data_IF_827022467673
#
_entry.id   IF_827022467673
#
_cell.length_a   1.000
_cell.length_b   1.000
_cell.length_c   1.000
_cell.angle_alpha   90.00
_cell.angle_beta   90.00
_cell.angle_gamma   90.00
#
_symmetry.space_group_name_H-M   'P 1'
#
loop_
_entity.id
_entity.type
_entity.pdbx_description
1 polymer ?
#
# COMPACT_ATOMS: atom_id res chain seq x y z
N UNK A 1 25.87 -11.78 48.09
CA UNK A 1 26.27 -10.75 48.47
C UNK A 1 25.72 -9.41 48.65
N UNK A 2 24.97 -9.19 49.84
CA UNK A 2 24.23 -8.17 50.11
C UNK A 2 24.16 -7.04 50.41
N UNK A 3 23.98 -5.97 50.09
CA UNK A 3 24.16 -4.36 50.72
C UNK A 3 23.24 -3.48 50.06
N UNK A 4 22.02 -3.18 50.51
CA UNK A 4 21.76 -2.11 51.18
C UNK A 4 21.48 -0.58 50.67
N UNK A 5 20.51 -0.22 50.69
CA UNK A 5 19.93 1.33 50.27
C UNK A 5 20.70 2.05 51.57
N UNK A 6 20.80 4.12 51.42
CA UNK A 6 19.76 4.04 52.45
C UNK A 6 19.02 5.53 51.56
N UNK A 7 17.82 5.69 52.40
CA UNK A 7 16.78 6.83 51.94
C UNK A 7 17.58 7.98 53.13
N UNK A 8 17.16 9.20 52.15
CA UNK A 8 17.05 10.40 53.09
C UNK A 8 16.03 11.23 52.40
N UNK A 9 14.67 11.65 53.34
CA UNK A 9 13.39 12.31 53.37
C UNK A 9 14.01 13.46 54.28
N UNK A 10 13.81 14.98 53.80
CA UNK A 10 13.72 15.84 54.23
C UNK A 10 12.42 16.76 54.00
N UNK A 11 11.76 17.24 55.16
CA UNK A 11 10.60 17.81 54.59
C UNK A 11 10.38 19.43 55.24
N UNK A 12 9.96 20.28 55.14
CA UNK A 12 9.43 21.54 55.60
C UNK A 12 9.30 22.36 54.29
N UNK A 13 7.98 22.92 54.01
CA UNK A 13 7.06 24.20 55.16
C UNK A 13 6.89 25.30 54.55
N UNK A 14 5.22 25.88 54.49
CA UNK A 14 4.30 26.83 54.34
C UNK A 14 5.08 28.06 54.36
N UNK A 15 4.28 28.90 53.61
CA UNK A 15 4.06 30.23 53.93
C UNK A 15 2.78 30.62 52.75
N UNK A 16 1.74 31.16 53.48
CA UNK A 16 0.60 31.46 52.87
C UNK A 16 0.84 33.42 52.92
N UNK A 17 0.33 34.00 51.83
CA UNK A 17 -0.33 35.19 52.16
C UNK A 17 -1.56 35.73 50.89
N UNK A 18 -2.39 36.05 52.02
CA UNK A 18 -3.54 37.09 51.34
C UNK A 18 -3.38 38.24 51.25
N UNK A 19 -4.24 38.52 50.16
CA UNK A 19 -5.21 40.16 50.18
C UNK A 19 -5.93 40.08 48.92
N UNK A 20 -7.18 40.19 49.20
CA UNK A 20 -8.24 41.07 49.54
C UNK A 20 -8.50 42.35 48.19
N UNK A 21 -9.68 42.43 47.50
CA UNK A 21 -10.28 43.13 46.86
C UNK A 21 -10.48 44.24 46.31
N UNK A 22 -11.26 44.18 45.22
CA UNK A 22 -11.95 45.42 44.71
C UNK A 22 -13.20 44.78 44.03
N UNK A 23 -14.35 45.42 44.46
CA UNK A 23 -15.55 45.16 43.61
C UNK A 23 -15.94 46.61 42.21
N UNK A 24 -16.13 46.11 41.52
CA UNK A 24 -17.24 47.14 40.83
C UNK A 24 -17.84 46.11 39.08
N UNK A 25 -19.38 46.20 39.68
CA UNK A 25 -20.59 45.58 38.61
C UNK A 25 -20.17 45.46 37.38
N UNK A 26 -20.99 44.39 37.15
CA UNK A 26 -21.84 44.65 35.78
C UNK A 26 -21.85 44.23 34.67
N UNK A 27 -21.70 42.55 34.21
CA UNK A 27 -22.66 42.47 33.06
C UNK A 27 -22.64 41.32 32.67
N UNK A 28 -23.62 40.36 33.01
CA UNK A 28 -24.27 39.27 32.19
C UNK A 28 -23.83 38.96 31.30
N UNK A 29 -22.30 37.95 31.22
CA UNK A 29 -21.73 36.92 29.68
C UNK A 29 -21.98 35.28 30.79
N UNK A 30 -22.91 34.64 29.39
CA UNK A 30 -22.65 32.89 29.74
C UNK A 30 -21.21 32.45 29.82
N UNK A 31 -21.18 31.90 31.09
CA UNK A 31 -20.49 31.15 30.87
C UNK A 31 -20.37 29.77 30.02
N UNK A 32 -20.01 29.90 28.43
CA UNK A 32 -19.28 28.97 27.79
C UNK A 32 -18.71 28.47 27.97
N UNK A 33 -18.66 26.83 28.81
CA UNK A 33 -17.88 26.18 29.33
C UNK A 33 -17.03 25.87 27.79
N UNK A 34 -15.79 26.30 28.18
CA UNK A 34 -14.50 25.84 27.08
C UNK A 34 -14.37 23.87 27.31
N UNK A 35 -15.46 23.13 26.55
CA UNK A 35 -14.75 22.03 26.58
C UNK A 35 -12.94 21.93 26.01
N UNK A 36 -12.34 21.61 26.39
CA UNK A 36 -11.59 20.91 25.72
C UNK A 36 -11.53 20.44 24.19
N UNK A 37 -11.69 20.95 23.33
CA UNK A 37 -11.57 20.19 21.69
C UNK A 37 -10.19 20.21 21.78
N UNK A 38 -9.32 18.71 21.95
CA UNK A 38 -8.37 18.52 21.67
C UNK A 38 -8.59 19.50 20.09
N UNK A 39 -7.43 19.95 19.45
CA UNK A 39 -7.28 20.75 18.64
C UNK A 39 -7.39 19.73 17.33
N UNK A 40 -8.30 19.40 16.57
CA UNK A 40 -8.10 18.19 15.60
C UNK A 40 -8.15 19.37 14.12
N UNK A 41 -7.17 19.31 14.01
CA UNK A 41 -6.83 18.45 12.43
C UNK A 41 -7.78 19.04 11.62
N UNK A 42 -7.28 19.73 10.78
CA UNK A 42 -7.04 20.26 9.25
C UNK A 42 -8.63 19.81 8.32
N UNK A 43 -9.86 19.71 9.33
CA UNK A 43 -11.11 18.69 8.50
C UNK A 43 -11.50 20.72 8.21
N UNK A 44 -11.71 20.38 6.60
CA UNK A 44 -12.50 19.54 5.34
C UNK A 44 -10.95 19.51 4.83
N UNK A 45 -11.09 18.77 4.19
CA UNK A 45 -9.71 18.06 3.57
C UNK A 45 -10.23 17.84 2.28
N UNK A 46 -9.83 18.50 1.23
CA UNK A 46 -10.28 18.41 -0.45
C UNK A 46 -9.04 17.25 -1.00
N UNK A 47 -9.10 16.33 -1.61
CA UNK A 47 -8.74 15.41 -2.29
C UNK A 47 -8.89 15.59 -4.02
N UNK A 48 -7.90 15.64 -4.68
CA UNK A 48 -8.43 15.86 -6.44
C UNK A 48 -8.01 14.31 -6.71
N UNK A 49 -8.78 14.32 -7.50
CA UNK A 49 -8.41 12.68 -8.51
C UNK A 49 -9.14 12.61 -9.55
N UNK A 50 -8.88 11.79 -10.08
CA UNK A 50 -9.41 11.18 -11.93
C UNK A 50 -10.90 11.89 -12.39
N UNK A 51 -11.59 11.81 -11.53
CA UNK A 51 -13.01 11.93 -11.23
C UNK A 51 -13.52 13.52 -10.76
N UNK A 52 -12.40 14.15 -10.45
CA UNK A 52 -12.58 15.10 -9.91
C UNK A 52 -12.41 15.43 -8.67
N UNK A 53 -12.99 15.90 -7.86
CA UNK A 53 -12.65 16.22 -5.98
C UNK A 53 -13.38 15.83 -4.70
N UNK A 54 -12.72 14.79 -3.85
CA UNK A 54 -13.68 15.06 -2.69
C UNK A 54 -13.51 15.60 -1.65
N UNK A 55 -13.97 16.28 -0.91
CA UNK A 55 -14.07 16.92 0.01
C UNK A 55 -14.47 16.15 1.68
N UNK A 56 -13.91 15.39 2.12
CA UNK A 56 -13.80 14.67 3.55
C UNK A 56 -14.24 15.96 5.01
N UNK A 57 -15.59 16.33 5.17
CA UNK A 57 -15.84 17.12 5.98
C UNK A 57 -15.37 17.27 7.35
N UNK A 58 -15.58 15.71 8.11
CA UNK A 58 -14.71 15.65 9.68
C UNK A 58 -13.66 13.94 9.37
N UNK A 59 -13.27 14.38 10.29
CA UNK A 59 -12.82 12.64 10.53
C UNK A 59 -13.52 11.70 10.53
N UNK A 60 -13.40 10.53 9.49
CA UNK A 60 -13.69 9.70 9.56
C UNK A 60 -14.34 8.72 10.37
N UNK A 61 -14.89 8.02 10.65
CA UNK A 61 -15.22 7.18 11.81
C UNK A 61 -15.32 5.68 11.91
N UNK A 62 -15.75 5.66 10.13
CA UNK A 62 -16.45 4.29 9.43
C UNK A 62 -15.82 4.07 8.02
N UNK A 63 -14.44 4.05 7.52
CA UNK A 63 -13.97 3.93 6.61
C UNK A 63 -13.99 2.20 5.87
N UNK A 64 -14.37 2.24 4.83
CA UNK A 64 -14.44 1.48 3.64
C UNK A 64 -12.97 1.70 2.33
N UNK A 65 -12.53 0.29 2.66
CA UNK A 65 -11.59 0.44 1.61
C UNK A 65 -12.35 -0.34 -0.23
N UNK A 66 -11.54 -0.16 -1.09
CA UNK A 66 -11.23 -1.12 -2.16
C UNK A 66 -10.66 -0.69 -2.97
N UNK A 67 -9.93 -1.68 -3.90
CA UNK A 67 -8.46 -1.85 -4.56
C UNK A 67 -7.57 -2.67 -3.33
N UNK A 68 -6.07 -2.30 -4.40
CA UNK A 68 -5.39 -2.75 -3.19
C UNK A 68 -4.49 -1.88 -2.34
N UNK A 69 -3.45 -2.55 -1.47
CA UNK A 69 -2.85 -1.23 -0.47
C UNK A 69 -3.80 -0.82 0.28
N UNK A 70 -4.89 -0.09 -0.38
CA UNK A 70 -5.69 0.80 0.42
C UNK A 70 -5.78 0.66 2.28
N UNK A 71 -6.00 -0.72 2.40
CA UNK A 71 -6.68 -1.62 3.99
C UNK A 71 -5.56 -1.05 4.79
N UNK A 72 -4.23 -1.29 3.69
CA UNK A 72 -2.89 -1.64 4.71
C UNK A 72 -2.39 -0.15 5.26
N UNK A 73 -2.27 0.81 4.26
CA UNK A 73 -2.35 2.18 4.16
C UNK A 73 -2.72 2.63 5.70
N UNK A 74 -4.55 2.35 5.67
CA UNK A 74 -5.41 2.63 6.76
C UNK A 74 -4.69 2.44 7.85
N UNK A 75 -4.66 1.36 8.14
CA UNK A 75 -4.38 0.11 9.06
C UNK A 75 -2.71 0.52 9.36
N UNK A 76 -1.76 1.12 8.84
CA UNK A 76 -0.51 1.33 9.30
C UNK A 76 -0.61 3.08 9.83
N UNK A 77 -1.40 3.84 9.74
CA UNK A 77 -1.74 5.09 10.06
C UNK A 77 -2.41 4.86 11.67
N UNK A 78 -3.10 3.52 11.78
CA UNK A 78 -4.14 3.67 13.14
C UNK A 78 -5.48 3.36 13.07
N UNK A 79 -5.58 3.15 11.64
CA UNK A 79 -6.88 3.26 11.30
C UNK A 79 -7.61 2.12 10.70
N UNK A 80 -8.59 1.15 11.29
CA UNK A 80 -8.90 -0.22 11.39
C UNK A 80 -10.51 0.07 10.02
N UNK A 81 -10.23 -0.18 8.93
CA UNK A 81 -11.12 0.34 8.01
C UNK A 81 -12.68 -0.96 8.74
N UNK A 82 -13.89 -0.66 8.45
CA UNK A 82 -14.85 -1.73 9.24
C UNK A 82 -15.46 -2.74 7.46
N UNK A 83 -15.10 -2.29 6.38
CA UNK A 83 -15.14 -2.69 5.66
C UNK A 83 -13.96 -2.91 4.32
N UNK A 84 -13.39 -3.60 4.01
CA UNK A 84 -12.32 -3.89 3.05
C UNK A 84 -13.05 -5.11 2.05
N UNK A 85 -11.87 -4.76 0.35
CA UNK A 85 -12.05 -5.69 -0.86
C UNK A 85 -11.76 -7.08 -0.40
N UNK A 86 -12.28 -8.02 -0.87
CA UNK A 86 -11.74 -9.23 -0.90
C UNK A 86 -10.62 -9.43 -2.18
N UNK A 87 -9.39 -10.43 -1.23
CA UNK A 87 -8.37 -10.87 -2.14
C UNK A 87 -8.40 -11.77 -2.59
N UNK A 88 -9.47 -12.61 -3.51
CA UNK A 88 -10.00 -13.93 -3.76
C UNK A 88 -9.32 -14.38 -4.44
N UNK A 89 -8.39 -13.37 -5.99
CA UNK A 89 -7.68 -13.72 -6.83
C UNK A 89 -5.86 -14.38 -6.29
N UNK A 90 -5.55 -13.67 -5.14
CA UNK A 90 -4.14 -13.62 -4.69
C UNK A 90 -4.02 -14.70 -3.50
N UNK A 91 -5.34 -14.93 -2.38
CA UNK A 91 -5.34 -15.75 -1.79
C UNK A 91 -6.53 -16.65 -1.06
N UNK A 92 -7.29 -16.50 -2.33
CA UNK A 92 -8.60 -17.51 -2.30
C UNK A 92 -9.51 -16.63 -1.66
N UNK A 93 -10.57 -17.84 -1.56
CA UNK A 93 -12.09 -17.46 -1.48
C UNK A 93 -11.84 -16.44 0.52
N UNK A 94 -12.98 -15.63 0.11
CA UNK A 94 -13.31 -14.73 1.25
C UNK A 94 -12.05 -13.86 2.23
N UNK A 95 -11.04 -14.58 2.10
CA UNK A 95 -9.88 -14.16 2.77
C UNK A 95 -9.23 -12.74 2.24
N UNK A 96 -9.13 -12.35 4.29
CA UNK A 96 -7.74 -11.35 4.10
C UNK A 96 -6.45 -11.74 4.09
N UNK A 97 -5.62 -10.92 3.84
CA UNK A 97 -4.23 -10.96 3.56
C UNK A 97 -3.76 -11.37 4.89
N UNK A 98 -2.72 -11.94 4.77
CA UNK A 98 -2.01 -12.32 6.59
C UNK A 98 -1.88 -11.66 7.06
N UNK A 99 -0.96 -10.54 7.05
CA UNK A 99 -0.54 -9.15 7.45
C UNK A 99 -1.54 -8.03 8.18
N UNK A 100 -2.61 -7.96 7.25
CA UNK A 100 -4.01 -7.38 7.06
C UNK A 100 -5.07 -8.14 8.93
N UNK A 101 -5.09 -9.43 8.80
CA UNK A 101 -5.71 -10.43 9.69
C UNK A 101 -4.93 -10.27 10.97
N UNK A 102 -3.37 -10.51 10.41
CA UNK A 102 -2.77 -10.35 11.97
C UNK A 102 -2.78 -8.81 12.96
N UNK A 103 -2.93 -7.64 11.76
CA UNK A 103 -3.07 -6.68 12.37
C UNK A 103 -4.46 -6.49 13.43
N UNK A 104 -5.72 -7.04 12.78
CA UNK A 104 -6.92 -6.83 13.26
C UNK A 104 -6.36 -7.80 14.61
N UNK A 105 -5.90 -8.63 14.65
CA UNK A 105 -5.74 -9.42 15.67
C UNK A 105 -4.86 -8.72 17.12
N UNK A 106 -3.70 -8.16 16.48
CA UNK A 106 -2.89 -7.70 17.64
C UNK A 106 -3.57 -6.44 18.61
N UNK A 107 -4.11 -5.33 17.26
CA UNK A 107 -5.33 -4.50 17.77
C UNK A 107 -6.16 -5.35 18.86
N UNK A 108 -6.96 -6.25 19.02
CA UNK A 108 -8.16 -6.44 19.31
C UNK A 108 -8.95 -5.44 18.77
N UNK A 109 -9.44 -5.18 17.85
CA UNK A 109 -10.53 -4.70 17.01
C UNK A 109 -11.35 -6.08 15.90
N UNK A 110 -12.40 -5.84 15.95
CA UNK A 110 -13.38 -6.09 15.58
C UNK A 110 -12.95 -6.24 13.75
N UNK A 111 -12.91 -7.68 13.14
CA UNK A 111 -12.26 -7.64 11.92
C UNK A 111 -13.71 -7.08 10.85
N UNK A 112 -13.12 -6.94 9.80
CA UNK A 112 -13.94 -6.34 8.73
C UNK A 112 -15.00 -6.73 7.85
N UNK A 113 -16.30 -6.33 7.41
CA UNK A 113 -16.42 -6.91 6.44
C UNK A 113 -15.94 -7.11 5.36
N UNK A 114 -15.81 -8.38 5.05
CA UNK A 114 -15.01 -8.63 3.39
C UNK A 114 -15.90 -8.27 2.44
N UNK A 115 -15.60 -7.42 1.37
CA UNK A 115 -16.75 -7.06 0.16
C UNK A 115 -16.15 -7.83 -0.85
N UNK A 116 -17.18 -8.45 -1.54
CA UNK A 116 -16.95 -9.74 -2.22
C UNK A 116 -16.23 -8.62 -3.91
N UNK A 117 -15.11 -8.99 -4.36
CA UNK A 117 -14.44 -8.56 -5.43
C UNK A 117 -13.48 -9.99 -5.98
N UNK A 118 -14.75 -10.67 -6.20
CA UNK A 118 -14.21 -11.90 -7.27
C UNK A 118 -13.51 -11.81 -8.87
N UNK A 119 -13.73 -10.53 -8.95
CA UNK A 119 -13.89 -10.22 -10.60
C UNK A 119 -13.30 -9.24 -10.64
N UNK A 120 -12.11 -9.07 -9.55
CA UNK A 120 -11.11 -7.99 -9.47
C UNK A 120 -11.11 -6.53 -9.74
N UNK A 121 -12.39 -5.89 -9.32
CA UNK A 121 -12.64 -4.92 -9.63
C UNK A 121 -14.06 -4.49 -10.40
N UNK A 122 -13.74 -5.54 -11.31
CA UNK A 122 -14.71 -5.39 -12.71
C UNK A 122 -16.44 -5.04 -12.06
N UNK A 123 -16.41 -5.65 -11.06
CA UNK A 123 -17.96 -5.59 -10.33
C UNK A 123 -17.97 -5.20 -9.13
N UNK A 124 -18.61 -4.28 -8.92
CA UNK A 124 -18.99 -3.98 -7.62
C UNK A 124 -20.67 -4.01 -6.43
N UNK A 125 -20.08 -4.20 -5.54
CA UNK A 125 -21.35 -4.99 -4.73
C UNK A 125 -21.62 -3.81 -3.75
N UNK A 126 -22.37 -3.23 -4.87
CA UNK A 126 -22.76 -1.57 -3.93
C UNK A 126 -23.52 -2.22 -2.63
N UNK A 127 -24.75 -3.37 -2.67
CA UNK A 127 -25.72 -3.41 -1.54
C UNK A 127 -24.04 -4.17 -0.17
N UNK A 128 -23.38 -4.54 -0.44
CA UNK A 128 -22.49 -4.82 0.42
C UNK A 128 -22.53 -3.24 1.22
N UNK A 129 -21.39 -2.14 0.34
CA UNK A 129 -20.98 -0.94 1.13
C UNK A 129 -22.16 -0.81 1.75
N UNK A 130 -23.79 -0.48 0.97
CA UNK A 130 -24.69 0.03 1.89
C UNK A 130 -24.70 -0.23 3.06
N UNK A 131 -24.55 -1.93 3.66
CA UNK A 131 -24.86 -2.60 4.58
C UNK A 131 -23.64 -2.48 5.68
N UNK A 132 -22.46 -2.02 4.86
CA UNK A 132 -21.15 -1.59 5.78
C UNK A 132 -21.44 -0.52 6.33
N UNK A 133 -22.28 0.60 5.70
CA UNK A 133 -22.51 2.27 6.17
C UNK A 133 -21.20 2.73 5.98
N UNK A 134 -19.84 2.93 5.35
CA UNK A 134 -19.44 3.71 5.44
C UNK A 134 -19.50 5.13 5.97
N UNK A 135 -18.69 5.70 6.36
CA UNK A 135 -18.94 7.60 5.86
C UNK A 135 -17.45 7.91 5.05
N UNK A 136 -16.85 6.88 4.81
CA UNK A 136 -15.52 7.37 3.49
C UNK A 136 -14.94 6.01 2.98
N UNK A 137 -15.42 5.87 1.71
CA UNK A 137 -14.85 4.82 1.03
C UNK A 137 -12.94 5.24 0.40
N UNK A 138 -11.88 4.75 0.40
CA UNK A 138 -10.81 4.88 -0.18
C UNK A 138 -10.38 3.79 -0.92
N UNK A 139 -9.57 4.21 -2.27
CA UNK A 139 -9.77 3.85 -3.28
C UNK A 139 -8.88 4.37 -4.28
N UNK A 140 -7.58 4.90 -3.79
CA UNK A 140 -6.59 5.34 -4.56
C UNK A 140 -6.00 4.22 -5.66
N UNK A 141 -5.43 3.04 -5.12
CA UNK A 141 -5.01 2.28 -5.63
C UNK A 141 -6.31 0.99 -6.86
N UNK A 142 -6.76 2.11 -7.07
CA UNK A 142 -8.14 0.75 -7.94
C UNK A 142 -8.63 0.91 -9.53
N UNK A 143 -9.24 -0.07 -10.32
CA UNK A 143 -9.93 0.41 -11.41
C UNK A 143 -11.05 0.98 -12.07
N UNK A 144 -11.79 1.85 -10.67
CA UNK A 144 -12.99 2.37 -10.73
C UNK A 144 -13.62 2.97 -12.39
N UNK A 145 -13.86 2.48 -12.61
CA UNK A 145 -15.06 3.45 -13.56
C UNK A 145 -15.76 4.66 -13.29
N UNK A 146 -15.84 5.88 -14.06
CA UNK A 146 -16.89 7.10 -13.63
C UNK A 146 -18.04 6.53 -13.22
N UNK A 147 -18.66 5.37 -13.64
CA UNK A 147 -20.09 4.88 -13.44
C UNK A 147 -19.76 4.40 -12.02
N UNK A 148 -18.88 3.81 -11.76
CA UNK A 148 -18.81 2.92 -10.38
C UNK A 148 -18.35 3.80 -9.32
N UNK A 149 -17.84 5.40 -9.86
CA UNK A 149 -16.96 6.27 -8.89
C UNK A 149 -18.38 6.96 -8.30
N UNK A 150 -19.11 7.41 -9.38
CA UNK A 150 -20.57 7.80 -9.44
C UNK A 150 -21.89 7.48 -8.05
N UNK A 151 -21.93 6.02 -8.41
CA UNK A 151 -22.84 5.43 -7.71
C UNK A 151 -22.61 4.96 -6.35
N UNK A 152 -20.89 4.41 -6.13
CA UNK A 152 -20.46 4.88 -5.28
C UNK A 152 -20.18 6.09 -3.91
N UNK A 153 -20.48 6.84 -4.63
CA UNK A 153 -20.86 8.53 -4.23
C UNK A 153 -22.07 8.87 -3.73
N UNK A 154 -23.04 7.76 -3.87
CA UNK A 154 -24.27 8.25 -3.47
C UNK A 154 -24.33 7.32 -2.24
N UNK A 155 -23.44 6.53 -1.56
CA UNK A 155 -22.97 5.58 -0.69
C UNK A 155 -22.78 6.53 0.57
N UNK A 156 -21.05 7.09 0.14
CA UNK A 156 -20.44 7.78 1.20
C UNK A 156 -19.04 8.14 0.07
N UNK A 157 -18.50 9.75 0.63
CA UNK A 157 -17.45 9.99 -0.09
C UNK A 157 -16.48 9.10 -0.77
N UNK A 158 -16.22 9.28 -2.25
CA UNK A 158 -15.00 8.32 -2.39
C UNK A 158 -13.40 9.01 -2.52
N UNK A 159 -12.54 8.44 -2.49
CA UNK A 159 -11.66 9.11 -2.56
C UNK A 159 -10.96 8.25 -3.63
N UNK A 160 -10.53 8.77 -5.06
CA UNK A 160 -10.05 7.19 -6.13
C UNK A 160 -9.13 7.94 -6.35
N UNK A 161 -8.58 7.34 -7.26
CA UNK A 161 -7.15 7.02 -7.98
C UNK A 161 -6.70 8.72 -8.78
N UNK A 162 -5.18 9.10 -8.69
CA UNK A 162 -5.32 10.55 -9.36
C UNK A 162 -5.35 10.56 -10.71
N UNK A 163 -4.67 9.75 -11.55
CA UNK A 163 -5.02 10.13 -12.71
C UNK A 163 -5.41 8.76 -13.72
N UNK A 164 -5.01 7.51 -13.45
CA UNK A 164 -5.24 6.64 -13.98
C UNK A 164 -5.72 5.13 -13.66
N UNK A 165 -6.31 4.04 -13.95
CA UNK A 165 -6.33 3.14 -13.27
C UNK A 165 -5.45 2.36 -13.02
N UNK A 166 -5.29 1.82 -11.93
CA UNK A 166 -3.94 0.67 -11.29
C UNK A 166 -2.87 1.41 -11.81
N UNK A 167 -2.16 3.09 -11.64
CA UNK A 167 -1.30 3.16 -11.78
C UNK A 167 -0.65 4.09 -11.27
N UNK A 168 -1.36 4.33 -9.74
CA UNK A 168 -1.22 4.89 -8.44
C UNK A 168 -0.02 4.66 -7.99
N UNK A 169 1.01 5.51 -7.83
CA UNK A 169 2.45 4.92 -7.17
C UNK A 169 2.17 4.25 -5.62
N UNK A 170 3.32 3.52 -5.31
CA UNK A 170 2.85 2.88 -3.75
C UNK A 170 2.92 3.35 -2.89
N UNK A 171 3.45 4.28 -2.68
CA UNK A 171 4.50 5.67 -1.54
C UNK A 171 2.53 7.07 -1.80
N UNK A 172 2.39 7.63 -2.71
CA UNK A 172 1.33 7.57 -3.31
C UNK A 172 -0.12 7.24 -2.51
N UNK A 173 -0.48 6.03 -2.49
CA UNK A 173 -1.38 5.61 -2.52
C UNK A 173 -1.49 5.20 -0.89
N UNK A 174 -0.31 5.39 -0.01
CA UNK A 174 0.26 5.44 1.33
C UNK A 174 -0.70 7.22 1.82
N UNK A 175 -0.36 8.09 0.82
CA UNK A 175 0.05 9.33 1.20
C UNK A 175 -1.57 9.73 1.30
N UNK A 176 -2.02 9.62 -0.12
CA UNK A 176 -3.42 9.59 -0.31
C UNK A 176 -4.55 9.25 1.22
N UNK A 177 -4.42 7.87 1.30
CA UNK A 177 -4.97 7.61 2.26
C UNK A 177 -4.71 8.22 3.73
N UNK A 178 -3.48 8.36 3.94
CA UNK A 178 -2.77 9.33 4.94
C UNK A 178 -3.54 10.34 5.42
N UNK A 179 -3.69 11.05 4.17
CA UNK A 179 -4.77 12.36 3.88
C UNK A 179 -5.83 12.56 3.63
N UNK A 180 -6.66 11.04 3.43
CA UNK A 180 -7.95 11.00 3.27
C UNK A 180 -8.35 11.32 5.28
N UNK A 181 -7.38 10.28 6.07
CA UNK A 181 -8.00 10.37 7.20
C UNK A 181 -7.51 11.48 8.07
N UNK A 182 -6.77 12.37 7.89
CA UNK A 182 -6.49 13.51 8.31
C UNK A 182 -4.98 12.98 9.51
N UNK A 183 -4.36 12.65 8.98
CA UNK A 183 -3.05 11.73 9.85
C UNK A 183 -1.39 11.43 8.43
N UNK A 184 -1.62 12.67 8.25
CA UNK A 184 -0.18 12.76 7.16
C UNK A 184 1.14 12.93 7.92
N UNK A 185 1.30 13.02 9.03
CA UNK A 185 2.75 12.53 9.65
C UNK A 185 2.35 11.62 10.02
N UNK A 186 1.34 10.54 10.56
CA UNK A 186 1.73 9.24 10.75
C UNK A 186 1.71 8.51 9.21
N UNK A 187 1.64 9.02 8.44
CA UNK A 187 1.72 8.32 6.65
C UNK A 187 3.08 9.18 6.76
N UNK A 188 3.83 9.68 6.33
CA UNK A 188 5.43 10.37 6.70
C UNK A 188 6.12 9.58 6.99
N UNK A 189 5.41 9.33 8.59
CA UNK A 189 6.72 8.21 9.18
C UNK A 189 6.43 7.45 8.51
N UNK A 190 5.14 6.18 8.35
CA UNK A 190 5.43 5.07 7.72
C UNK A 190 5.79 4.70 6.63
N UNK A 191 6.15 6.14 5.56
CA UNK A 191 7.03 6.48 4.27
C UNK A 191 8.63 6.04 4.76
N UNK A 192 8.93 7.37 5.95
CA UNK A 192 10.04 7.26 6.09
C UNK A 192 11.01 5.78 6.38
N UNK A 193 9.97 5.00 6.56
CA UNK A 193 10.07 3.54 7.41
C UNK A 193 10.41 2.52 6.28
N UNK A 194 9.74 2.96 5.40
CA UNK A 194 9.92 2.03 4.33
C UNK A 194 10.65 2.32 3.25
N UNK A 195 10.99 3.31 2.82
CA UNK A 195 12.44 4.22 2.00
C UNK A 195 13.72 4.06 2.99
N UNK A 196 13.74 3.85 4.60
CA UNK A 196 14.63 3.78 5.07
C UNK A 196 15.44 2.16 4.98
N UNK A 197 14.23 1.38 4.82
CA UNK A 197 14.22 -0.47 4.67
C UNK A 197 14.68 -0.36 3.29
N UNK A 198 14.42 0.12 2.19
CA UNK A 198 14.91 0.28 0.76
C UNK A 198 16.11 0.54 0.58
N UNK A 199 16.51 2.01 1.09
CA UNK A 199 17.52 2.32 1.16
C UNK A 199 18.76 1.69 2.01
N UNK A 200 18.26 0.90 2.89
CA UNK A 200 19.72 -0.12 3.97
C UNK A 200 19.74 -1.42 2.83
N UNK A 201 18.67 -2.09 2.50
CA UNK A 201 18.36 -3.01 1.57
C UNK A 201 19.79 -2.85 -0.05
N UNK A 202 19.41 -1.45 -0.69
CA UNK A 202 20.28 -1.31 -1.43
C UNK A 202 21.76 -1.07 -0.74
N UNK A 203 22.09 -0.59 0.17
CA UNK A 203 23.30 -0.26 0.71
C UNK A 203 24.05 -1.55 1.18
N UNK A 204 22.57 -2.67 1.27
CA UNK A 204 23.47 -4.00 1.78
C UNK A 204 23.78 -4.91 0.45
N UNK A 205 23.15 -4.01 -0.85
CA UNK A 205 23.85 -4.82 -1.85
C UNK A 205 23.75 -4.13 -3.23
N UNK A 206 24.85 -3.47 -3.12
CA UNK A 206 25.61 -2.77 -4.07
C UNK A 206 25.92 -3.28 -5.77
N UNK A 207 25.56 -4.87 -5.93
CA UNK A 207 25.57 -5.46 -6.96
C UNK A 207 24.47 -4.90 -7.78
N UNK A 208 23.22 -4.51 -7.18
CA UNK A 208 22.17 -3.97 -7.57
C UNK A 208 22.14 -2.92 -8.82
N UNK A 209 23.17 -1.81 -8.04
CA UNK A 209 23.48 -0.49 -9.20
C UNK A 209 23.43 -0.49 -10.52
N UNK A 210 22.60 -0.32 -11.22
CA UNK A 210 22.54 -0.10 -12.91
C UNK A 210 21.90 -1.53 -13.61
N UNK A 211 21.68 -2.57 -12.50
CA UNK A 211 21.55 -3.99 -13.28
C UNK A 211 20.01 -3.84 -13.94
N UNK A 212 19.62 -4.10 -14.91
CA UNK A 212 18.55 -4.00 -15.82
C UNK A 212 17.65 -4.94 -15.70
N UNK A 213 16.31 -4.75 -15.52
CA UNK A 213 15.09 -5.62 -15.28
C UNK A 213 14.32 -5.75 -15.97
N UNK A 214 13.49 -7.05 -16.21
CA UNK A 214 12.09 -6.94 -16.88
C UNK A 214 10.98 -7.38 -15.63
N UNK A 215 10.07 -7.23 -15.10
CA UNK A 215 9.15 -7.71 -14.50
C UNK A 215 7.95 -8.44 -14.85
N UNK A 216 7.52 -9.53 -15.19
CA UNK A 216 6.89 -10.68 -16.06
C UNK A 216 5.82 -11.05 -15.88
N UNK A 217 4.92 -11.86 -16.33
CA UNK A 217 3.84 -12.79 -16.05
C UNK A 217 3.72 -13.59 -17.52
N UNK A 218 3.73 -15.01 -17.63
CA UNK A 218 3.75 -15.72 -18.38
C UNK A 218 1.70 -16.29 -18.31
N UNK A 219 1.13 -16.34 -19.12
CA UNK A 219 -0.13 -16.74 -19.53
C UNK A 219 -1.32 -16.62 -20.62
N UNK A 220 -2.13 -17.20 -20.81
CA UNK A 220 -2.96 -17.05 -21.71
C UNK A 220 -2.77 -17.32 -23.21
N UNK A 221 -0.79 -17.39 -23.48
CA UNK A 221 -0.67 -17.77 -25.12
C UNK A 221 0.48 -16.50 -25.10
N UNK A 222 0.67 -16.11 -24.05
CA UNK A 222 1.53 -14.28 -24.49
C UNK A 222 2.04 -13.99 -22.97
N UNK A 223 2.96 -13.14 -22.99
CA UNK A 223 3.95 -12.69 -22.02
C UNK A 223 2.81 -11.15 -21.31
N UNK A 224 2.76 -10.89 -20.14
CA UNK A 224 2.45 -9.84 -19.83
C UNK A 224 3.98 -9.13 -19.18
N UNK A 225 4.27 -7.77 -19.71
CA UNK A 225 5.36 -7.48 -19.17
C UNK A 225 4.62 -6.04 -18.44
N UNK A 226 5.19 -5.59 -17.35
CA UNK A 226 4.94 -4.58 -16.66
C UNK A 226 6.16 -3.34 -16.89
N UNK A 227 5.07 -2.02 -16.88
CA UNK A 227 6.34 -1.13 -17.33
C UNK A 227 6.06 -0.34 -16.02
N UNK A 228 7.05 0.68 -16.16
CA UNK A 228 7.29 1.69 -14.90
C UNK A 228 5.82 2.21 -14.26
N UNK A 229 4.96 2.34 -14.52
CA UNK A 229 4.07 2.78 -14.28
C UNK A 229 3.50 1.97 -12.96
N UNK A 230 3.67 0.94 -13.42
CA UNK A 230 3.54 -0.25 -12.57
C UNK A 230 4.45 -0.18 -11.17
N UNK A 231 3.34 -0.28 -9.76
CA UNK A 231 4.11 -0.21 -8.12
C UNK A 231 5.27 -1.31 -8.16
N UNK A 232 4.82 -2.34 -8.49
CA UNK A 232 5.66 -3.54 -8.38
C UNK A 232 7.06 -3.08 -8.51
N UNK A 233 7.01 -2.43 -9.63
CA UNK A 233 8.39 -2.23 -10.29
C UNK A 233 8.67 -0.97 -9.88
N UNK A 234 7.73 0.29 -9.99
CA UNK A 234 8.76 1.15 -9.61
C UNK A 234 9.37 1.20 -8.20
N UNK A 235 8.72 0.33 -7.35
CA UNK A 235 9.44 0.37 -6.35
C UNK A 235 11.09 -0.60 -6.34
N UNK A 236 11.15 -1.15 -7.14
CA UNK A 236 12.67 -2.00 -7.31
C UNK A 236 13.38 -1.11 -7.53
N UNK A 237 12.93 -0.36 -8.54
CA UNK A 237 14.28 1.17 -8.96
C UNK A 237 14.52 1.18 -7.30
N UNK A 238 14.33 1.88 -6.87
CA UNK A 238 14.45 2.54 -5.25
C UNK A 238 15.38 1.33 -4.74
N UNK A 239 16.25 0.17 -5.16
CA UNK A 239 16.97 -0.55 -4.99
C UNK A 239 18.10 -0.46 -5.32
N UNK A 240 18.07 0.37 -6.54
CA UNK A 240 19.21 0.84 -7.11
C UNK A 240 19.09 -0.09 -8.70
N UNK A 241 18.20 -0.13 -8.92
CA UNK A 241 17.99 -1.00 -10.41
C UNK A 241 17.38 -0.74 -11.37
N UNK A 242 17.54 -1.27 -12.57
CA UNK A 242 16.81 0.07 -13.73
C UNK A 242 15.89 -0.74 -14.43
N UNK A 243 15.21 -0.43 -14.83
CA UNK A 243 13.85 -0.93 -15.93
C UNK A 243 15.11 -1.48 -17.36
N UNK A 244 14.79 -2.35 -17.81
CA UNK A 244 15.49 -2.42 -18.95
C UNK A 244 15.15 -1.65 -20.25
N UNK A 245 15.70 -1.03 -20.89
CA UNK A 245 15.11 0.20 -21.88
C UNK A 245 14.20 -0.67 -22.73
N UNK A 246 14.44 -2.09 -23.00
CA UNK A 246 13.86 -3.13 -23.86
C UNK A 246 11.86 -3.03 -23.44
N UNK A 247 11.93 -2.90 -22.46
CA UNK A 247 10.32 -2.50 -21.47
C UNK A 247 10.07 -1.33 -22.57
N UNK A 248 10.35 -0.56 -22.55
CA UNK A 248 9.74 0.92 -22.81
C UNK A 248 9.74 0.82 -24.38
N UNK A 249 10.88 0.18 -25.33
CA UNK A 249 10.95 0.41 -26.76
C UNK A 249 9.91 -0.53 -27.19
N UNK A 250 9.46 -1.83 -26.40
CA UNK A 250 8.35 -3.05 -26.92
C UNK A 250 6.89 -2.28 -26.28
N UNK A 251 7.00 -1.50 -25.30
CA UNK A 251 5.60 -0.97 -24.99
C UNK A 251 4.58 -0.21 -26.08
N UNK A 252 3.29 -0.93 -26.31
CA UNK A 252 2.26 -0.55 -27.05
C UNK A 252 0.97 0.19 -26.64
N UNK A 253 1.37 0.57 -25.00
CA UNK A 253 0.52 1.56 -24.68
C UNK A 253 0.84 2.96 -24.27
N UNK A 254 -0.41 3.38 -24.00
CA UNK A 254 -0.31 4.93 -23.80
C UNK A 254 -0.09 5.13 -22.05
N UNK A 255 0.98 4.75 -21.53
CA UNK A 255 1.38 4.81 -20.18
C UNK A 255 -0.02 3.74 -19.61
N UNK A 256 0.17 2.59 -19.92
CA UNK A 256 -0.46 1.68 -19.37
C UNK A 256 0.38 0.87 -18.42
N UNK A 257 0.35 0.00 -17.10
CA UNK A 257 0.79 -0.40 -16.31
C UNK A 257 1.41 -1.89 -16.94
N UNK A 258 0.94 -2.26 -17.71
CA UNK A 258 1.04 -3.60 -18.78
C UNK A 258 1.04 -3.24 -19.65
N UNK A 259 2.02 -4.14 -20.91
CA UNK A 259 1.95 -4.17 -22.20
C UNK A 259 1.63 -6.08 -22.90
N UNK A 260 1.09 -6.54 -23.39
CA UNK A 260 1.27 -7.78 -24.04
C UNK A 260 2.17 -7.80 -25.09
N UNK A 261 3.45 -8.96 -24.96
CA UNK A 261 4.26 -9.24 -26.07
C UNK A 261 3.55 -10.87 -26.25
N UNK A 262 3.50 -11.26 -27.59
CA UNK A 262 3.34 -12.32 -28.23
C UNK A 262 5.19 -12.97 -27.74
N UNK A 263 4.71 -14.44 -27.85
CA UNK A 263 6.39 -15.49 -27.65
C UNK A 263 7.31 -14.99 -29.07
N UNK A 264 6.51 -14.64 -30.10
CA UNK A 264 7.38 -14.43 -31.46
C UNK A 264 8.34 -13.14 -30.97
N UNK A 265 8.04 -12.46 -30.06
CA UNK A 265 9.35 -11.08 -30.06
C UNK A 265 9.93 -11.21 -28.51
N UNK A 266 9.84 -12.35 -28.05
CA UNK A 266 10.50 -12.28 -26.87
C UNK A 266 12.06 -12.17 -26.96
N UNK A 267 12.48 -12.44 -27.62
CA UNK A 267 13.79 -12.37 -28.44
C UNK A 267 14.05 -10.77 -28.17
N UNK A 268 13.69 -9.90 -28.35
CA UNK A 268 13.92 -8.61 -28.08
C UNK A 268 13.22 -8.19 -26.53
N UNK A 269 12.83 -8.72 -25.68
CA UNK A 269 12.73 -8.53 -24.10
C UNK A 269 14.38 -8.75 -23.49
N UNK A 270 15.29 -7.78 -23.72
CA UNK A 270 16.40 -7.68 -23.19
C UNK A 270 17.05 -7.16 -21.98
N UNK A 271 16.90 -8.01 -20.95
CA UNK A 271 17.57 -7.78 -19.33
C UNK A 271 18.69 -8.25 -18.95
N UNK A 272 19.32 -7.36 -17.67
CA UNK A 272 20.54 -8.53 -17.03
C UNK A 272 19.90 -9.64 -16.67
N UNK A 273 18.35 -9.52 -16.16
CA UNK A 273 17.65 -10.75 -15.34
C UNK A 273 16.02 -10.20 -15.36
N UNK A 274 15.43 -11.25 -15.36
CA UNK A 274 14.03 -10.75 -15.08
C UNK A 274 13.42 -11.79 -13.63
N UNK A 275 12.47 -10.61 -13.52
CA UNK A 275 11.53 -10.94 -12.32
C UNK A 275 10.31 -11.79 -12.92
N UNK A 276 10.33 -12.83 -12.71
CA UNK A 276 8.66 -13.66 -13.03
C UNK A 276 7.61 -13.85 -11.86
N UNK A 277 6.80 -13.33 -11.88
CA UNK A 277 5.50 -13.64 -10.99
C UNK A 277 4.36 -14.67 -11.82
N UNK A 278 4.01 -15.59 -11.20
CA UNK A 278 3.19 -16.82 -11.23
C UNK A 278 2.46 -17.23 -10.11
N UNK A 279 0.89 -17.66 -10.65
CA UNK A 279 0.19 -18.12 -9.36
C UNK A 279 0.80 -19.07 -8.57
N UNK A 280 1.59 -20.09 -8.90
CA UNK A 280 1.84 -21.38 -8.86
C UNK A 280 3.40 -21.90 -9.04
N UNK A 281 3.99 -22.66 -8.44
CA UNK A 281 5.61 -23.50 -8.11
C UNK A 281 5.65 -24.02 -9.70
N UNK A 282 4.46 -24.93 -9.85
CA UNK A 282 4.38 -25.31 -11.26
C UNK A 282 4.17 -24.47 -12.66
N UNK A 283 3.59 -23.29 -12.40
CA UNK A 283 3.67 -22.26 -13.56
C UNK A 283 5.11 -21.48 -13.44
N UNK A 284 6.08 -21.19 -12.50
CA UNK A 284 7.38 -20.65 -12.20
C UNK A 284 8.28 -21.64 -12.69
N UNK A 285 7.92 -22.78 -12.81
CA UNK A 285 9.48 -24.19 -13.28
C UNK A 285 8.59 -23.98 -14.74
N UNK A 286 7.55 -23.97 -15.01
CA UNK A 286 7.45 -23.90 -16.32
C UNK A 286 7.80 -22.56 -17.40
N UNK A 287 7.75 -21.85 -16.71
CA UNK A 287 8.48 -20.55 -17.20
C UNK A 287 9.75 -20.69 -17.48
N UNK A 288 11.05 -21.52 -16.94
CA UNK A 288 12.14 -21.77 -17.20
C UNK A 288 12.48 -22.64 -17.98
N UNK A 289 11.38 -23.42 -18.41
CA UNK A 289 11.51 -24.39 -19.40
C UNK A 289 11.04 -24.20 -20.88
N UNK A 290 10.01 -23.94 -20.89
CA UNK A 290 9.23 -23.22 -21.80
C UNK A 290 9.45 -23.05 -23.12
N UNK A 291 9.74 -23.82 -24.48
CA UNK A 291 10.72 -23.10 -25.70
C UNK A 291 10.35 -21.71 -25.59
N UNK A 292 8.96 -21.43 -25.48
CA UNK A 292 8.65 -20.01 -25.83
C UNK A 292 9.22 -18.68 -24.92
N UNK A 293 9.66 -19.39 -23.69
CA UNK A 293 10.38 -18.35 -22.89
C UNK A 293 11.65 -18.38 -22.61
N UNK A 294 12.38 -19.27 -23.11
CA UNK A 294 13.85 -19.50 -23.19
C UNK A 294 14.45 -18.79 -24.74
N UNK A 295 13.39 -17.92 -25.72
CA UNK A 295 13.18 -16.97 -26.36
C UNK A 295 14.01 -15.67 -25.29
N UNK A 296 13.63 -15.41 -24.71
CA UNK A 296 14.33 -14.33 -23.41
C UNK A 296 15.61 -14.23 -23.33
N UNK A 297 16.50 -13.68 -23.81
CA UNK A 297 17.97 -13.81 -23.33
C UNK A 297 18.52 -14.44 -21.57
N UNK A 298 17.72 -13.42 -21.33
CA UNK A 298 17.99 -13.36 -19.53
C UNK A 298 17.27 -14.56 -18.99
N UNK A 299 16.43 -15.46 -19.55
CA UNK A 299 15.42 -16.76 -19.03
C UNK A 299 17.10 -17.72 -19.73
N UNK A 300 17.10 -17.83 -20.58
CA UNK A 300 17.78 -18.64 -21.42
C UNK A 300 19.46 -18.62 -20.67
N UNK A 301 19.84 -17.60 -19.91
CA UNK A 301 21.17 -17.18 -19.34
C UNK A 301 20.32 -18.08 -17.24
N UNK A 302 19.19 -18.33 -17.31
CA UNK A 302 19.08 -19.13 -15.77
C UNK A 302 19.00 -17.83 -15.12
N UNK A 303 18.85 -16.33 -15.24
CA UNK A 303 18.96 -15.22 -14.77
C UNK A 303 17.12 -14.74 -14.50
N UNK A 304 16.55 -15.32 -13.49
CA UNK A 304 15.50 -15.44 -13.30
C UNK A 304 14.81 -15.36 -11.57
N UNK A 305 15.01 -14.26 -10.77
CA UNK A 305 14.33 -13.82 -10.00
C UNK A 305 12.85 -14.25 -9.95
N UNK A 306 12.24 -15.52 -9.42
CA UNK A 306 11.31 -16.33 -9.23
C UNK A 306 10.14 -15.37 -7.97
N UNK A 307 9.06 -15.02 -8.00
CA UNK A 307 7.94 -14.52 -6.68
C UNK A 307 6.79 -15.62 -7.52
N UNK A 308 6.44 -16.48 -6.84
CA UNK A 308 5.17 -17.63 -6.81
C UNK A 308 4.72 -17.77 -5.93
N UNK A 309 3.34 -18.39 -5.45
CA UNK A 309 2.00 -18.77 -4.77
C UNK A 309 1.54 -17.34 -4.44
N UNK A 310 0.07 -17.24 -4.03
CA UNK A 310 -0.73 -15.99 -4.16
C UNK A 310 -0.66 -15.07 -3.04
N UNK A 311 0.21 -15.87 -1.69
CA UNK A 311 0.40 -14.95 -0.75
C UNK A 311 1.69 -14.00 -1.30
N UNK A 312 2.61 -14.27 -0.81
CA UNK A 312 3.82 -14.09 -1.82
C UNK A 312 3.76 -12.71 -3.30
N UNK A 313 2.99 -13.69 -4.06
CA UNK A 313 2.92 -12.75 -5.22
C UNK A 313 2.37 -10.98 -4.54
N UNK A 314 1.09 -11.63 -3.41
CA UNK A 314 0.37 -10.30 -3.30
C UNK A 314 1.47 -9.07 -2.21
N UNK A 315 2.29 -10.29 -1.64
CA UNK A 315 3.22 -9.04 -0.55
C UNK A 315 4.24 -7.96 -1.73
N UNK A 316 4.28 -8.24 -2.65
CA UNK A 316 5.04 -7.54 -3.09
C UNK A 316 4.48 -7.20 -5.37
N UNK A 317 3.26 -7.13 -4.96
CA UNK A 317 2.50 -6.80 -6.44
C UNK A 317 1.06 -6.30 -6.18
N UNK A 318 1.16 -4.73 -5.74
CA UNK A 318 1.96 -4.39 -5.08
C UNK A 318 2.64 -4.73 -3.84
N UNK A 319 4.11 -3.85 -3.75
CA UNK A 319 4.14 -3.77 -1.57
C UNK A 319 3.16 -3.14 -1.67
N UNK A 320 3.14 -3.26 0.02
CA UNK A 320 1.90 -2.42 0.94
C UNK A 320 2.56 -2.26 2.04
N UNK A 321 2.11 -1.25 2.79
CA UNK A 321 2.45 -0.09 4.11
C UNK A 321 2.83 -1.58 4.80
N UNK A 322 1.59 -3.01 4.96
CA UNK A 322 2.09 -4.06 5.83
C UNK A 322 2.82 -5.02 5.58
N UNK A 323 3.20 -5.54 4.26
CA UNK A 323 3.90 -6.01 3.63
C UNK A 323 5.43 -6.21 2.79
N UNK A 324 5.81 -4.68 3.26
CA UNK A 324 7.12 -4.80 2.97
C UNK A 324 8.22 -5.04 3.63
N UNK A 325 8.08 -5.58 4.67
CA UNK A 325 8.86 -6.02 5.58
C UNK A 325 8.24 -7.73 5.72
N UNK A 326 7.28 -8.37 5.10
CA UNK A 326 6.97 -9.29 5.56
C UNK A 326 7.52 -10.81 4.26
N UNK A 327 8.14 -11.80 5.83
CA UNK A 327 9.57 -12.23 5.04
C UNK A 327 9.45 -12.85 3.91
N UNK A 328 8.43 -13.33 3.49
CA UNK A 328 8.06 -13.99 2.73
C UNK A 328 7.92 -13.24 0.79
N UNK A 329 8.12 -11.91 1.29
CA UNK A 329 7.76 -10.98 0.57
C UNK A 329 9.23 -9.88 0.22
N UNK A 330 9.15 -8.68 -0.13
CA UNK A 330 10.37 -8.03 -0.13
C UNK A 330 11.28 -8.37 0.11
N UNK A 331 11.90 -9.15 1.36
CA UNK A 331 13.40 -9.73 1.58
C UNK A 331 13.65 -10.73 0.42
N UNK A 332 12.42 -11.29 0.84
CA UNK A 332 13.05 -12.68 0.01
C UNK A 332 13.07 -12.15 -1.34
N UNK A 333 12.42 -11.40 -2.37
CA UNK A 333 12.60 -11.20 -3.21
C UNK A 333 14.23 -10.34 -3.52
N UNK A 334 14.20 -9.48 -2.57
CA UNK A 334 15.26 -9.25 -2.47
C UNK A 334 17.48 -9.86 -2.45
N UNK A 335 16.52 -11.17 -1.65
CA UNK A 335 17.75 -12.76 -1.75
C UNK A 335 17.33 -12.95 -2.61
N UNK A 336 16.12 -13.51 -3.61
CA UNK A 336 16.56 -13.79 -4.92
C UNK A 336 16.94 -13.51 -6.04
N UNK A 337 16.91 -11.72 -5.73
CA UNK A 337 17.75 -10.93 -7.24
C UNK A 337 19.37 -11.47 -6.38
N UNK A 338 19.52 -10.90 -5.59
CA UNK A 338 21.08 -11.22 -4.92
C UNK A 338 21.79 -12.18 -5.97
N UNK A 339 21.55 -13.43 -5.12
CA UNK A 339 21.04 -14.72 -5.68
C UNK A 339 21.47 -15.26 -7.34
N UNK A 340 20.61 -14.19 -8.08
CA UNK A 340 20.52 -14.08 -9.60
C UNK A 340 21.59 -13.56 -9.96
N UNK A 341 22.42 -12.67 -9.23
CA UNK A 341 23.09 -11.56 -9.74
C UNK A 341 24.75 -11.65 -9.14
N UNK A 342 24.32 -12.85 -7.99
CA UNK A 342 25.81 -13.20 -7.82
C UNK A 342 26.44 -14.39 -8.64
N UNK A 343 25.87 -14.75 -9.47
CA UNK A 343 26.49 -15.87 -10.42
C UNK A 343 26.75 -14.98 -11.69
#
# INVERSE_FOLDING_TARGET
MRLRRPLIAVAGLAAAALALTACASGTTDETTSASDSVAGTGFPITIEHAFGETVVESAPERVATWGWGSTEAAISVGVYPVAVAEQSWTVGEGNLLPWVEEAYDAAGVEHPVVINDDEGGATIPYEEFIEAAPDLIIAPYSGLTEEQYDTLSDIAPVVAYPEAPWTTPWDETISITATALGLEAEGDAVLDEIHGYLADEAAAHPEFEGKTFAGVWDGDGLVYVYTEADPRISILTELGLEVAPSVAELDTTDGGFFYELSYEQLDKLDADFIVNYSSSQEEAEAFLTKPETQAIPAVAAGKVAQVYDPVTVSSVSPPTALSFDWAGGMPALVTAIAGVLAE
#
